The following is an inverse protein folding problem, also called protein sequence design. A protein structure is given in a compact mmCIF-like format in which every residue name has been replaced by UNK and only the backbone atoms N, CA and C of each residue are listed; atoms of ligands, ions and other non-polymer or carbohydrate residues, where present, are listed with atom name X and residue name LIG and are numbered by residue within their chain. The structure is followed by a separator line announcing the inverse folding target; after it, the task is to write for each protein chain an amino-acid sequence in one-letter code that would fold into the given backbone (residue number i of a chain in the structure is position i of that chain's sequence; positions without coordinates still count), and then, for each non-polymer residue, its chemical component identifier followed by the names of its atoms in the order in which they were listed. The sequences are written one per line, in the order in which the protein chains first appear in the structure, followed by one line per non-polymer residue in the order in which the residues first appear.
data_IF_874427795790
#
_entry.id   IF_874427795790
#
_cell.length_a   1.000
_cell.length_b   1.000
_cell.length_c   1.000
_cell.angle_alpha   90.00
_cell.angle_beta   90.00
_cell.angle_gamma   90.00
#
_symmetry.space_group_name_H-M   'P 1'
#
loop_
_entity.id
_entity.type
_entity.pdbx_description
1 polymer ?
#
# COMPACT_ATOMS: atom_id res chain seq x y z
N UNK A 1 -19.34 17.29 -16.69
CA UNK A 1 -18.87 16.04 -16.33
C UNK A 1 -17.55 15.96 -16.69
N UNK A 2 -16.39 15.95 -15.69
CA UNK A 2 -15.08 15.62 -16.20
C UNK A 2 -14.73 14.45 -16.44
N UNK A 3 -14.15 13.51 -17.36
CA UNK A 3 -13.74 12.15 -17.43
C UNK A 3 -12.79 12.34 -16.59
N UNK A 4 -13.08 11.37 -15.41
CA UNK A 4 -11.87 11.03 -14.16
C UNK A 4 -11.31 9.88 -15.19
N UNK A 5 -9.98 10.19 -14.85
CA UNK A 5 -8.21 10.14 -15.70
C UNK A 5 -7.84 8.92 -15.77
N UNK A 6 -8.63 7.68 -15.31
CA UNK A 6 -8.60 6.29 -15.39
C UNK A 6 -9.10 5.49 -16.75
N UNK A 7 -8.49 5.69 -17.95
CA UNK A 7 -8.74 4.94 -19.02
C UNK A 7 -7.93 3.48 -19.38
N UNK A 8 -6.98 3.35 -18.42
CA UNK A 8 -6.17 2.93 -19.00
C UNK A 8 -6.47 1.21 -17.13
N UNK A 9 -6.55 0.02 -17.99
CA UNK A 9 -6.31 -0.92 -16.86
C UNK A 9 -5.13 -1.86 -17.03
N UNK A 10 -4.64 -2.03 -16.07
CA UNK A 10 -3.60 -3.30 -15.77
C UNK A 10 -3.54 -4.78 -16.14
N UNK A 11 -3.89 -4.79 -17.68
CA UNK A 11 -3.82 -6.76 -18.30
C UNK A 11 -2.93 -7.29 -17.95
N UNK A 12 -2.90 -8.64 -17.17
CA UNK A 12 -1.97 -9.78 -17.39
C UNK A 12 -1.10 -10.13 -18.84
N UNK A 13 0.12 -10.09 -18.57
CA UNK A 13 0.75 -10.59 -19.64
C UNK A 13 1.78 -11.66 -19.12
N UNK A 14 2.05 -12.24 -20.62
CA UNK A 14 3.22 -13.23 -20.81
C UNK A 14 4.54 -12.75 -20.65
N UNK A 15 5.44 -13.47 -20.08
CA UNK A 15 7.00 -12.65 -20.50
C UNK A 15 7.35 -11.90 -21.65
N UNK A 16 6.38 -12.62 -23.02
CA UNK A 16 7.21 -12.04 -23.90
C UNK A 16 5.83 -10.76 -24.51
N UNK A 17 5.16 -10.29 -23.25
CA UNK A 17 4.42 -9.19 -23.56
C UNK A 17 2.76 -9.18 -24.32
N UNK A 18 2.51 -10.67 -24.26
CA UNK A 18 1.21 -10.96 -25.39
C UNK A 18 0.34 -11.20 -24.02
N UNK A 19 -0.97 -11.11 -24.09
CA UNK A 19 -1.95 -11.09 -23.07
C UNK A 19 -2.25 -12.12 -22.92
N UNK A 20 -2.18 -12.30 -21.27
CA UNK A 20 -2.16 -13.70 -20.78
C UNK A 20 -4.05 -13.73 -20.50
N UNK A 21 -4.30 -15.25 -21.63
CA UNK A 21 -5.66 -15.58 -21.75
C UNK A 21 -5.63 -16.76 -21.14
N UNK A 22 -7.20 -16.80 -20.45
CA UNK A 22 -7.76 -18.21 -19.72
C UNK A 22 -8.29 -18.50 -20.15
N UNK A 23 -8.63 -20.14 -20.51
CA UNK A 23 -9.97 -20.65 -21.23
C UNK A 23 -10.43 -21.07 -19.96
N UNK A 24 -11.73 -20.87 -19.71
CA UNK A 24 -12.27 -21.63 -19.05
C UNK A 24 -13.05 -22.98 -19.66
N UNK A 25 -13.75 -23.93 -18.37
CA UNK A 25 -14.31 -25.27 -19.12
C UNK A 25 -15.45 -25.14 -20.05
N UNK A 26 -16.06 -23.92 -20.11
CA UNK A 26 -17.08 -23.27 -21.11
C UNK A 26 -16.40 -23.12 -22.49
N UNK A 27 -15.27 -23.21 -22.33
CA UNK A 27 -14.32 -22.84 -23.95
C UNK A 27 -14.32 -21.00 -24.25
N UNK A 28 -14.49 -20.34 -22.95
CA UNK A 28 -14.61 -19.21 -23.00
C UNK A 28 -13.20 -18.25 -22.61
N UNK A 29 -12.73 -17.29 -23.08
CA UNK A 29 -11.59 -16.24 -22.88
C UNK A 29 -11.86 -15.73 -21.83
N UNK A 30 -11.11 -15.48 -20.93
CA UNK A 30 -10.81 -14.36 -19.64
C UNK A 30 -9.62 -13.96 -19.72
N UNK A 31 -9.61 -12.32 -19.76
CA UNK A 31 -8.31 -11.64 -19.13
C UNK A 31 -8.49 -11.27 -17.70
N UNK A 32 -7.68 -11.18 -17.25
CA UNK A 32 -7.54 -10.57 -15.95
C UNK A 32 -6.87 -9.24 -16.33
N UNK A 33 -7.81 -8.01 -16.01
CA UNK A 33 -7.40 -6.82 -15.49
C UNK A 33 -7.75 -5.93 -14.35
N UNK A 34 -6.67 -5.36 -13.84
CA UNK A 34 -6.84 -4.47 -12.78
C UNK A 34 -7.16 -3.36 -12.40
N UNK A 35 -7.69 -2.72 -12.05
CA UNK A 35 -8.00 -0.46 -12.09
C UNK A 35 -6.63 -0.47 -10.94
N UNK A 36 -5.89 -0.68 -10.44
CA UNK A 36 -4.64 0.00 -9.62
C UNK A 36 -3.63 -1.43 -9.62
N UNK A 37 -2.25 -0.98 -9.08
CA UNK A 37 -1.08 -2.25 -9.33
C UNK A 37 -1.28 -2.86 -7.79
N UNK A 38 -1.81 -1.92 -6.80
CA UNK A 38 -1.50 -3.18 -5.68
C UNK A 38 -2.83 -3.99 -5.99
N UNK A 39 -3.79 -4.13 -6.27
CA UNK A 39 -5.12 -4.90 -6.80
C UNK A 39 -4.25 -6.38 -7.49
N UNK A 40 -3.73 -5.50 -8.41
CA UNK A 40 -2.64 -6.89 -9.38
C UNK A 40 -2.04 -7.36 -8.53
N UNK A 41 -0.97 -6.71 -8.00
CA UNK A 41 0.31 -7.17 -6.74
C UNK A 41 -0.39 -8.19 -5.14
N UNK A 42 -1.69 -7.80 -4.95
CA UNK A 42 -2.24 -9.35 -4.32
C UNK A 42 -2.33 -10.02 -4.81
N UNK A 43 -3.58 -9.81 -5.93
CA UNK A 43 -3.78 -11.55 -6.35
C UNK A 43 -2.97 -12.04 -7.23
N UNK A 44 -1.79 -11.62 -7.89
CA UNK A 44 -0.89 -12.25 -8.76
C UNK A 44 0.56 -12.23 -8.47
N UNK A 45 0.65 -11.25 -7.00
CA UNK A 45 2.01 -11.24 -6.68
C UNK A 45 3.05 -10.36 -7.38
N UNK A 46 3.85 -10.05 -7.19
CA UNK A 46 5.07 -8.64 -7.40
C UNK A 46 5.34 -8.41 -9.12
N UNK A 47 5.79 -10.34 -9.33
CA UNK A 47 6.63 -10.38 -10.39
C UNK A 47 5.52 -10.87 -11.27
N UNK A 48 4.26 -10.91 -11.13
CA UNK A 48 3.20 -11.15 -12.38
C UNK A 48 3.50 -9.71 -13.74
N UNK A 49 4.29 -10.08 -14.56
CA UNK A 49 4.01 -9.21 -15.94
C UNK A 49 2.75 -8.69 -16.12
N UNK A 50 2.90 -7.73 -16.87
CA UNK A 50 1.57 -6.67 -17.27
C UNK A 50 1.58 -5.64 -18.19
N UNK A 51 0.42 -5.41 -18.58
CA UNK A 51 0.98 -3.33 -19.35
C UNK A 51 -0.13 -3.19 -19.12
N UNK A 52 -0.31 -1.82 -19.33
CA UNK A 52 -1.08 -0.72 -19.25
C UNK A 52 -2.14 -1.07 -20.96
N UNK A 53 -3.28 -1.15 -20.81
CA UNK A 53 -4.15 -0.78 -21.96
C UNK A 53 -5.83 -0.41 -21.44
N UNK A 54 -5.74 0.26 -22.76
CA UNK A 54 -7.37 1.19 -22.79
C UNK A 54 -8.26 0.14 -23.19
N UNK A 55 -9.24 -0.13 -22.09
CA UNK A 55 -10.60 -0.90 -22.21
C UNK A 55 -11.05 -0.79 -24.23
N UNK A 56 -10.92 0.51 -24.61
CA UNK A 56 -10.75 0.32 -26.10
C UNK A 56 -10.19 -0.65 -27.03
N UNK A 57 -8.63 -0.82 -26.67
CA UNK A 57 -8.08 -1.38 -27.60
C UNK A 57 -8.53 -2.92 -26.65
N UNK A 58 -8.72 -2.97 -25.71
CA UNK A 58 -9.44 -4.49 -25.78
C UNK A 58 -10.48 -5.23 -26.15
N UNK A 59 -11.56 -4.25 -26.54
CA UNK A 59 -12.83 -4.43 -27.20
C UNK A 59 -12.04 -5.12 -28.99
N UNK A 60 -11.11 -4.09 -29.37
CA UNK A 60 -10.75 -4.19 -31.15
C UNK A 60 -10.04 -5.60 -30.83
N UNK A 61 -9.70 -5.90 -29.71
CA UNK A 61 -8.64 -7.50 -30.00
C UNK A 61 -9.61 -8.59 -29.66
N UNK A 62 -10.64 -8.13 -29.19
CA UNK A 62 -11.88 -9.27 -28.92
C UNK A 62 -12.26 -9.53 -29.77
N UNK A 63 -12.66 -8.54 -30.71
CA UNK A 63 -13.42 -8.26 -32.01
C UNK A 63 -12.91 -8.76 -33.29
N UNK A 64 -11.26 -8.68 -33.35
CA UNK A 64 -10.19 -9.25 -34.54
C UNK A 64 -10.31 -10.52 -34.04
N UNK A 65 -10.43 -11.39 -32.58
CA UNK A 65 -10.32 -12.88 -32.58
C UNK A 65 -11.50 -13.76 -32.45
N UNK A 66 -12.36 -12.98 -32.71
CA UNK A 66 -13.64 -13.65 -33.65
C UNK A 66 -14.53 -14.56 -32.10
N UNK A 67 -13.41 -14.26 -30.97
CA UNK A 67 -14.06 -15.00 -29.66
C UNK A 67 -14.77 -14.20 -28.46
N UNK A 68 -15.77 -14.66 -27.86
CA UNK A 68 -15.89 -14.04 -26.80
C UNK A 68 -15.56 -13.54 -26.03
N UNK A 69 -14.43 -12.40 -25.25
CA UNK A 69 -13.38 -12.43 -24.24
C UNK A 69 -14.03 -11.34 -23.16
N UNK A 70 -14.04 -12.30 -22.06
CA UNK A 70 -14.28 -12.18 -21.09
C UNK A 70 -13.26 -11.09 -20.00
N UNK A 71 -13.96 -9.98 -19.15
CA UNK A 71 -13.08 -9.37 -18.69
C UNK A 71 -13.12 -9.38 -17.47
N UNK A 72 -12.34 -10.36 -16.14
CA UNK A 72 -12.38 -10.55 -15.15
C UNK A 72 -11.58 -9.16 -14.58
N UNK A 73 -12.13 -8.09 -13.98
CA UNK A 73 -11.94 -6.61 -13.34
C UNK A 73 -11.66 -7.02 -11.83
N UNK A 74 -10.17 -6.61 -11.56
CA UNK A 74 -10.13 -6.60 -9.87
C UNK A 74 -10.51 -7.52 -9.07
N UNK A 75 -10.15 -8.86 -9.95
CA UNK A 75 -10.63 -10.23 -9.41
C UNK A 75 -9.67 -11.09 -8.86
N UNK A 76 -9.69 -12.32 -7.82
CA UNK A 76 -8.66 -12.97 -7.20
C UNK A 76 -8.23 -14.41 -9.05
N UNK A 77 -6.93 -13.83 -9.16
CA UNK A 77 -6.67 -14.86 -9.95
C UNK A 77 -6.72 -16.49 -9.48
N UNK A 78 -6.99 -17.16 -10.05
CA UNK A 78 -7.49 -18.38 -10.27
C UNK A 78 -5.59 -18.93 -9.52
N UNK A 79 -5.47 -19.98 -9.21
CA UNK A 79 -4.17 -21.00 -9.21
C UNK A 79 -3.86 -21.44 -10.49
N UNK A 80 -2.33 -20.95 -10.43
CA UNK A 80 -1.67 -20.67 -11.71
C UNK A 80 -0.45 -20.39 -11.36
N UNK A 81 0.48 -19.98 -12.46
CA UNK A 81 1.77 -20.15 -12.57
C UNK A 81 2.15 -18.85 -11.85
N UNK A 82 3.18 -18.29 -11.24
CA UNK A 82 3.09 -17.16 -10.30
C UNK A 82 5.01 -17.19 -10.84
N UNK A 83 4.81 -15.79 -11.36
CA UNK A 83 6.31 -15.68 -11.35
C UNK A 83 6.94 -15.09 -10.41
N UNK A 84 8.04 -15.85 -10.17
CA UNK A 84 8.71 -15.53 -9.02
C UNK A 84 9.12 -13.80 -9.12
N UNK A 85 9.36 -13.57 -8.11
CA UNK A 85 9.87 -11.78 -8.17
C UNK A 85 11.10 -11.83 -8.93
N UNK A 86 11.49 -11.02 -9.76
CA UNK A 86 12.76 -10.77 -10.05
C UNK A 86 13.70 -10.12 -9.79
N UNK A 87 14.60 -11.24 -9.81
CA UNK A 87 16.25 -10.13 -8.85
C UNK A 87 15.78 -8.88 -8.96
N UNK A 88 16.37 -7.90 -8.07
CA UNK A 88 16.75 -6.85 -8.46
C UNK A 88 17.84 -6.16 -9.11
N UNK A 89 18.77 -6.91 -9.38
CA UNK A 89 19.91 -7.31 -9.81
C UNK A 89 20.11 -7.01 -11.20
N UNK A 90 18.89 -8.21 -11.99
CA UNK A 90 18.39 -8.28 -13.58
C UNK A 90 17.50 -7.07 -13.82
N UNK A 91 17.26 -6.15 -13.02
CA UNK A 91 16.64 -5.26 -13.44
C UNK A 91 17.08 -4.07 -14.20
N UNK A 92 16.44 -3.86 -15.45
CA UNK A 92 17.28 -2.27 -15.96
C UNK A 92 17.33 -1.56 -14.86
N UNK A 93 18.54 -0.40 -14.97
CA UNK A 93 19.01 0.46 -13.87
C UNK A 93 17.50 1.59 -14.31
N UNK A 94 17.19 1.76 -12.96
CA UNK A 94 16.45 2.76 -12.86
C UNK A 94 16.94 4.40 -13.96
N UNK A 95 16.32 5.11 -14.83
CA UNK A 95 16.49 6.06 -14.85
C UNK A 95 16.94 7.56 -14.48
N UNK A 96 18.34 7.97 -14.37
CA UNK A 96 18.79 8.92 -13.52
C UNK A 96 17.99 10.11 -13.61
N UNK A 97 17.60 9.90 -12.25
CA UNK A 97 16.61 11.18 -11.49
C UNK A 97 17.65 12.06 -11.06
N UNK A 98 17.05 13.76 -11.26
CA UNK A 98 17.63 14.57 -10.71
C UNK A 98 17.22 14.58 -9.13
N UNK A 99 18.72 15.14 -8.34
CA UNK A 99 18.87 14.20 -7.53
C UNK A 99 18.57 15.61 -6.37
N UNK A 100 17.59 14.80 -5.82
CA UNK A 100 16.91 15.45 -5.03
C UNK A 100 17.52 16.51 -3.98
N UNK A 101 17.22 17.74 -3.38
CA UNK A 101 17.68 18.29 -2.06
C UNK A 101 18.14 17.02 -1.25
N UNK A 102 19.41 17.17 -0.58
CA UNK A 102 19.32 16.51 0.70
C UNK A 102 18.72 16.70 1.78
N UNK A 103 18.44 15.51 2.39
CA UNK A 103 17.13 16.23 3.63
C UNK A 103 18.29 16.11 4.85
N UNK A 104 17.66 17.29 5.43
CA UNK A 104 18.42 17.88 6.24
C UNK A 104 17.58 18.39 7.92
N UNK A 105 16.09 17.45 7.62
CA UNK A 105 15.37 17.41 8.85
C UNK A 105 14.36 16.43 8.64
N UNK A 106 14.33 15.26 9.51
CA UNK A 106 12.89 14.50 9.29
C UNK A 106 11.91 14.76 11.01
N UNK A 107 10.50 14.52 10.22
CA UNK A 107 9.46 14.99 10.90
C UNK A 107 8.93 14.03 11.43
N UNK A 108 8.40 13.33 12.85
CA UNK A 108 8.34 12.01 13.01
C UNK A 108 7.14 12.24 14.16
N UNK A 109 5.97 12.00 14.38
CA UNK A 109 5.04 11.79 15.10
C UNK A 109 5.54 11.64 16.09
N UNK A 110 5.11 12.39 17.58
CA UNK A 110 5.34 12.36 18.54
C UNK A 110 4.24 12.81 19.71
N UNK A 111 3.99 12.05 20.78
CA UNK A 111 3.20 12.43 21.26
C UNK A 111 3.27 14.04 21.80
N UNK A 112 2.53 15.16 22.10
CA UNK A 112 2.89 16.52 23.07
C UNK A 112 3.66 16.31 24.12
N UNK A 113 4.64 17.31 23.74
CA UNK A 113 5.50 17.49 24.64
C UNK A 113 5.65 18.80 25.80
N UNK A 114 5.34 18.80 26.67
CA UNK A 114 5.43 20.08 28.08
C UNK A 114 6.65 20.55 27.91
N UNK A 115 6.56 22.01 28.38
CA UNK A 115 7.83 22.38 28.81
C UNK A 115 8.72 21.74 29.34
N UNK A 116 10.20 21.71 29.91
CA UNK A 116 11.05 21.28 30.32
C UNK A 116 10.81 19.51 30.51
N UNK A 117 9.95 19.09 29.33
CA UNK A 117 10.46 17.90 29.11
C UNK A 117 11.90 16.84 28.87
N UNK A 118 12.36 16.04 28.99
CA UNK A 118 13.70 15.56 28.96
C UNK A 118 13.51 14.25 27.84
N UNK A 119 11.97 13.92 27.61
CA UNK A 119 12.18 12.72 26.79
C UNK A 119 10.86 13.24 26.20
N UNK A 120 11.20 12.63 24.56
CA UNK A 120 10.03 12.55 24.12
C UNK A 120 9.40 11.27 23.19
N UNK A 121 8.13 11.10 23.71
CA UNK A 121 7.50 9.40 23.08
C UNK A 121 7.21 10.06 21.61
N UNK A 122 7.81 8.59 21.04
CA UNK A 122 7.26 8.72 19.55
C UNK A 122 6.25 7.51 19.11
N UNK A 123 5.63 8.04 18.58
CA UNK A 123 4.54 7.03 17.74
C UNK A 123 4.65 6.29 16.92
N UNK A 124 4.59 4.73 16.95
CA UNK A 124 4.64 3.65 16.09
C UNK A 124 3.99 2.77 15.44
N UNK A 125 4.12 2.66 14.23
CA UNK A 125 2.94 2.33 13.40
C UNK A 125 3.30 0.85 13.21
N UNK A 126 2.94 -0.05 13.29
CA UNK A 126 2.78 -1.85 12.43
C UNK A 126 2.00 -1.93 11.43
N UNK A 127 2.88 -1.39 10.22
CA UNK A 127 2.34 -2.35 9.03
C UNK A 127 2.12 -3.50 8.82
N UNK A 128 3.17 -4.56 9.59
CA UNK A 128 2.90 -5.47 9.58
C UNK A 128 3.31 -5.88 11.07
N UNK A 129 1.80 -7.20 11.40
CA UNK A 129 1.63 -7.27 13.35
C UNK A 129 3.22 -7.82 13.48
N UNK A 130 3.65 -6.73 14.46
CA UNK A 130 5.11 -7.37 15.08
C UNK A 130 5.93 -6.52 14.56
N UNK A 131 6.14 -5.86 13.53
CA UNK A 131 7.03 -5.04 13.13
C UNK A 131 6.69 -3.02 13.36
N UNK A 132 6.87 -2.83 14.62
CA UNK A 132 6.62 -1.49 14.59
C UNK A 132 7.71 -0.36 13.78
N UNK A 133 6.92 0.35 13.10
CA UNK A 133 7.91 1.31 12.57
C UNK A 133 7.61 2.98 12.70
N UNK A 134 8.99 3.39 12.62
CA UNK A 134 8.90 5.15 12.70
C UNK A 134 8.39 5.92 11.55
N UNK A 135 7.13 6.49 11.88
CA UNK A 135 7.12 7.43 10.37
C UNK A 135 7.82 8.93 10.56
N UNK A 136 8.61 8.48 9.01
CA UNK A 136 9.14 10.30 8.86
C UNK A 136 8.90 10.89 7.48
N UNK A 137 9.28 12.07 7.62
CA UNK A 137 8.58 13.25 6.71
C UNK A 137 9.72 14.12 6.34
N UNK A 138 9.61 14.44 4.86
CA UNK A 138 10.65 15.28 4.68
C UNK A 138 10.27 16.57 5.37
N UNK A 139 8.81 17.31 5.62
CA UNK A 139 8.13 18.60 6.04
C UNK A 139 7.13 18.33 7.24
N UNK A 140 7.19 19.62 8.07
CA UNK A 140 5.86 19.45 8.66
C UNK A 140 5.05 19.37 7.94
N UNK A 141 4.33 20.35 7.15
CA UNK A 141 2.98 19.93 6.01
C UNK A 141 3.27 18.55 5.70
N UNK A 142 3.86 18.17 5.10
CA UNK A 142 3.48 16.51 4.94
C UNK A 142 3.09 15.37 5.84
N UNK A 143 4.00 15.84 7.21
CA UNK A 143 3.40 14.86 8.03
C UNK A 143 1.87 15.33 8.91
N UNK A 144 1.48 16.48 8.77
CA UNK A 144 -0.08 17.21 9.05
C UNK A 144 -1.09 16.80 8.32
N UNK A 145 -0.53 16.59 6.74
CA UNK A 145 -1.34 15.86 5.78
C UNK A 145 -1.98 14.39 5.80
N UNK A 146 -0.43 14.11 6.35
CA UNK A 146 -0.63 12.46 6.56
C UNK A 146 -0.90 11.66 7.82
N UNK A 147 -0.80 12.60 8.57
CA UNK A 147 -1.36 11.80 10.58
C UNK A 147 -2.46 12.64 11.26
N UNK A 148 -2.85 14.05 9.98
CA UNK A 148 -3.70 14.98 10.85
C UNK A 148 -3.25 16.15 11.41
N UNK A 149 -4.44 17.16 11.34
CA UNK A 149 -3.63 18.72 11.49
C UNK A 149 -3.56 18.90 13.20
N UNK A 150 -3.84 17.77 13.78
CA UNK A 150 -3.68 18.35 15.39
C UNK A 150 -2.15 17.64 16.24
N UNK A 151 -1.47 16.73 14.95
CA UNK A 151 -0.68 15.71 15.28
C UNK A 151 0.61 16.44 15.72
N UNK A 152 0.89 16.17 16.94
CA UNK A 152 2.40 16.27 17.32
C UNK A 152 3.30 15.66 17.05
N UNK A 153 4.43 16.40 16.41
CA UNK A 153 5.74 15.98 16.65
C UNK A 153 7.32 16.65 16.53
N UNK A 154 8.24 16.17 16.22
CA UNK A 154 9.69 16.44 16.61
C UNK A 154 10.02 16.62 15.05
N UNK A 155 11.25 17.44 15.17
CA UNK A 155 12.28 17.31 14.17
C UNK A 155 13.60 16.96 14.53
N UNK A 156 13.95 16.07 13.97
CA UNK A 156 15.10 15.39 14.09
C UNK A 156 16.43 15.35 12.59
N UNK A 157 17.53 15.13 13.16
CA UNK A 157 18.48 15.06 11.59
C UNK A 157 18.50 13.28 11.37
N UNK A 158 18.27 13.64 10.00
CA UNK A 158 18.55 12.03 9.41
C UNK A 158 19.42 11.16 9.79
N UNK A 159 20.77 11.69 10.10
CA UNK A 159 21.98 10.52 10.78
C UNK A 159 21.51 10.53 12.06
N UNK A 160 20.42 10.81 13.15
CA UNK A 160 19.83 10.51 14.25
C UNK A 160 19.22 9.20 14.34
N UNK A 161 18.29 8.94 13.01
CA UNK A 161 17.06 7.87 12.96
C UNK A 161 17.96 6.14 13.36
N UNK A 162 19.17 6.31 13.05
CA UNK A 162 19.38 4.75 13.08
C UNK A 162 19.64 4.49 14.44
N UNK A 163 19.68 5.57 15.92
CA UNK A 163 19.99 5.36 17.17
C UNK A 163 18.20 5.32 17.85
N UNK A 164 17.51 6.55 16.65
CA UNK A 164 16.16 6.22 17.18
C UNK A 164 15.68 5.28 16.94
N UNK A 165 15.54 4.24 15.84
CA UNK A 165 15.04 2.99 15.69
C UNK A 165 15.68 2.10 16.63
N UNK A 166 16.68 2.20 17.32
CA UNK A 166 17.77 0.94 18.15
C UNK A 166 16.58 1.54 19.20
N UNK A 167 17.04 2.78 19.66
CA UNK A 167 16.33 2.93 20.95
C UNK A 167 14.45 3.06 20.98
N UNK A 168 13.62 3.49 20.48
CA UNK A 168 12.42 2.88 20.06
C UNK A 168 11.88 1.42 20.01
N UNK A 169 13.02 0.36 20.01
CA UNK A 169 12.63 -0.82 19.08
C UNK A 169 12.08 -1.21 17.80
N UNK A 170 12.20 0.02 17.00
CA UNK A 170 11.07 -0.06 15.71
C UNK A 170 12.40 -0.96 14.96
N UNK A 171 11.80 -1.42 13.89
CA UNK A 171 12.05 -2.43 12.68
C UNK A 171 12.80 -1.81 11.74
N UNK A 172 12.65 -0.48 11.31
CA UNK A 172 13.05 0.61 10.27
C UNK A 172 11.76 1.99 10.64
N UNK A 173 12.27 3.02 9.84
CA UNK A 173 11.28 3.98 9.21
C UNK A 173 10.65 3.75 7.97
N UNK A 174 10.11 4.27 7.84
CA UNK A 174 8.80 4.36 6.81
C UNK A 174 9.05 6.14 6.20
N UNK A 175 9.25 6.54 5.45
CA UNK A 175 9.50 7.77 4.82
C UNK A 175 7.72 8.19 3.76
N UNK A 176 7.34 9.23 4.40
CA UNK A 176 5.88 9.93 3.95
C UNK A 176 5.24 9.14 3.78
N UNK A 177 4.73 7.79 4.41
CA UNK A 177 3.73 7.22 4.85
C UNK A 177 2.26 7.67 4.97
N UNK A 178 1.42 7.40 3.84
CA UNK A 178 -0.04 8.20 4.38
C UNK A 178 -0.89 7.59 5.21
N UNK A 179 -1.16 7.87 6.27
CA UNK A 179 -1.95 7.09 7.37
C UNK A 179 -3.72 6.99 6.52
N UNK A 180 -4.35 5.61 7.02
CA UNK A 180 -5.94 5.79 6.80
C UNK A 180 -6.75 6.83 7.45
N UNK A 181 -7.36 7.17 6.75
CA UNK A 181 -8.24 8.40 7.54
C UNK A 181 -8.59 8.16 9.20
N UNK A 182 -8.90 6.88 9.46
CA UNK A 182 -9.36 7.07 10.63
C UNK A 182 -8.05 6.75 11.91
N UNK A 183 -7.12 6.46 11.05
CA UNK A 183 -6.01 6.19 11.76
C UNK A 183 -5.21 8.22 12.16
N UNK A 184 -6.25 8.90 11.70
CA UNK A 184 -5.19 10.25 11.57
C UNK A 184 -5.84 11.16 12.80
N UNK A 185 -4.98 11.66 13.18
CA UNK A 185 -5.64 12.84 14.44
C UNK A 185 -6.89 13.71 14.15
N UNK A 186 -8.08 14.20 13.86
CA UNK A 186 -8.90 14.59 13.37
C UNK A 186 -9.10 15.78 14.67
N UNK A 187 -8.75 15.53 15.84
CA UNK A 187 -9.08 16.40 16.87
C UNK A 187 -7.61 16.48 17.79
N UNK A 188 -7.49 17.07 18.99
CA UNK A 188 -6.09 17.49 20.12
C UNK A 188 -6.65 15.76 21.31
N UNK A 189 -5.44 14.80 21.10
CA UNK A 189 -6.05 13.96 21.82
C UNK A 189 -5.67 14.51 23.91
N UNK A 190 -6.53 14.78 24.22
CA UNK A 190 -6.96 15.12 25.54
C UNK A 190 -6.44 14.33 26.33
N UNK A 191 -6.65 12.97 26.33
CA UNK A 191 -5.94 11.81 26.71
C UNK A 191 -5.34 10.71 26.39
N UNK A 192 -3.91 10.80 26.83
CA UNK A 192 -2.97 9.36 26.62
C UNK A 192 -2.92 8.17 26.83
N UNK A 193 -3.34 8.44 28.14
CA UNK A 193 -3.65 7.04 28.89
C UNK A 193 -4.87 6.20 28.94
N UNK A 194 -5.72 6.10 28.18
CA UNK A 194 -6.83 5.67 27.69
C UNK A 194 -6.43 4.37 26.90
N UNK A 195 -6.08 3.23 26.87
CA UNK A 195 -5.37 2.36 26.05
C UNK A 195 -6.90 1.69 25.43
N UNK A 196 -8.38 2.16 25.59
CA UNK A 196 -9.63 2.18 24.87
C UNK A 196 -9.69 2.69 23.10
N UNK A 197 -8.37 3.54 22.84
CA UNK A 197 -8.82 4.24 22.08
C UNK A 197 -7.89 2.88 20.66
N UNK A 198 -7.16 1.84 21.13
CA UNK A 198 -6.39 1.00 20.45
C UNK A 198 -6.69 -0.39 20.20
N UNK A 199 -8.04 -0.64 21.06
CA UNK A 199 -8.83 -2.12 21.18
C UNK A 199 -9.34 -2.36 19.78
N UNK A 200 -8.27 -3.62 18.97
CA UNK A 200 -9.09 -3.87 17.89
C UNK A 200 -9.88 -5.15 18.66
N UNK A 201 -10.81 -5.06 18.34
CA UNK A 201 -12.22 -6.04 18.78
C UNK A 201 -11.75 -7.01 18.06
N UNK A 202 -11.05 -8.03 19.00
CA UNK A 202 -10.55 -9.20 18.80
C UNK A 202 -11.36 -10.17 19.62
N UNK A 203 -12.85 -10.19 18.77
CA UNK A 203 -14.23 -11.65 19.15
C UNK A 203 -14.96 -11.72 18.31
N UNK A 204 -15.57 -12.69 17.36
CA UNK A 204 -15.28 -14.11 17.90
C UNK A 204 -15.85 -14.59 16.73
N UNK A 205 -15.17 -15.74 16.15
CA UNK A 205 -15.65 -17.30 15.90
C UNK A 205 -16.52 -17.47 16.94
N UNK A 206 -17.73 -18.09 16.13
CA UNK A 206 -18.44 -19.04 16.78
C UNK A 206 -19.70 -19.63 15.51
N UNK A 207 -19.48 -20.74 14.96
CA UNK A 207 -19.35 -21.83 15.01
C UNK A 207 -21.15 -22.85 15.61
N UNK A 208 -21.96 -22.29 14.63
CA UNK A 208 -22.61 -24.00 14.40
C UNK A 208 -23.92 -24.10 15.59
N UNK A 209 -24.88 -24.03 15.54
CA UNK A 209 -25.61 -25.02 15.81
C UNK A 209 -27.25 -25.77 14.58
N UNK A 210 -26.97 -26.26 14.61
CA UNK A 210 -27.94 -27.48 13.53
C UNK A 210 -29.26 -27.79 14.78
N UNK A 211 -30.42 -27.02 14.31
CA UNK A 211 -31.54 -27.76 15.48
C UNK A 211 -32.67 -28.03 14.29
N UNK A 212 -32.51 -29.36 13.83
CA UNK A 212 -33.74 -30.45 13.49
C UNK A 212 -34.72 -30.47 14.33
N UNK A 213 -35.84 -30.25 14.12
CA UNK A 213 -36.71 -31.25 14.34
C UNK A 213 -38.11 -31.26 13.03
#
# INVERSE_FOLDING_TARGET
MAADGRDELLALTLPDGDLELYVTDRDEQVLFCYTESRYLVAACGPGQPWARVRPSSLVASAEAAGRPVFVALDAWHPAGIRYAEPDVRELEPLLPVEPAPPITRVWIPSRPVGPGAKKVHLELHCVVPGEPMVLGYGSLPDLLDACGPHQAAVAVRPQDLDEIVRTTGAHGVLMDAVLDEDLRHAAPVVDWSREDLFSVDSAQTSTGEHGVR
#
